data_IF_946098030295
#
_entry.id   IF_946098030295
#
_cell.length_a   1.000
_cell.length_b   1.000
_cell.length_c   1.000
_cell.angle_alpha   90.00
_cell.angle_beta   90.00
_cell.angle_gamma   90.00
#
_symmetry.space_group_name_H-M   'P 1'
#
loop_
_entity.id
_entity.type
_entity.pdbx_description
1 polymer ?
#
# COMPACT_ATOMS: atom_id res chain seq x y z
N UNK A 1 23.40 12.82 8.45
CA UNK A 1 22.37 11.41 8.25
C UNK A 1 21.60 11.09 9.44
N UNK A 2 22.19 10.33 10.36
CA UNK A 2 21.58 9.64 11.59
C UNK A 2 21.08 10.40 12.80
N UNK A 3 22.06 11.38 12.84
CA UNK A 3 21.61 12.31 14.34
C UNK A 3 20.56 12.66 13.65
N UNK A 4 20.29 13.76 12.43
CA UNK A 4 19.27 14.39 11.92
C UNK A 4 17.78 14.02 11.84
N UNK A 5 17.67 12.31 11.79
CA UNK A 5 16.26 11.87 11.24
C UNK A 5 16.26 11.24 12.67
N UNK A 6 16.85 11.22 13.65
CA UNK A 6 16.79 10.35 14.88
C UNK A 6 16.43 11.46 15.81
N UNK A 7 16.99 13.03 15.87
CA UNK A 7 16.14 14.00 16.57
C UNK A 7 14.91 14.31 15.99
N UNK A 8 14.34 14.24 14.85
CA UNK A 8 13.23 14.31 14.31
C UNK A 8 12.30 13.28 14.66
N UNK A 9 12.64 12.16 14.53
CA UNK A 9 11.52 11.10 14.88
C UNK A 9 11.76 10.73 16.65
N UNK A 10 12.36 11.03 17.07
CA UNK A 10 12.34 10.83 18.52
C UNK A 10 11.74 12.34 19.27
N UNK A 11 11.90 13.57 18.61
CA UNK A 11 10.72 14.20 19.19
C UNK A 11 9.33 14.53 19.08
N UNK A 12 9.12 13.98 17.94
CA UNK A 12 7.74 13.37 17.85
C UNK A 12 6.98 12.65 18.37
N UNK A 13 7.93 11.30 18.97
CA UNK A 13 7.77 10.67 19.95
C UNK A 13 7.55 10.82 21.33
N UNK A 14 8.37 11.90 21.79
CA UNK A 14 8.54 12.30 22.93
C UNK A 14 7.53 12.93 23.42
N UNK A 15 6.93 13.84 22.05
CA UNK A 15 5.96 15.12 22.71
C UNK A 15 4.78 14.21 22.14
N UNK A 16 4.43 12.99 22.19
CA UNK A 16 3.36 12.13 21.90
C UNK A 16 2.24 12.60 20.76
N UNK A 17 2.89 13.57 19.60
CA UNK A 17 2.43 13.64 18.62
C UNK A 17 2.67 12.42 17.43
N UNK A 18 3.28 11.47 17.47
CA UNK A 18 2.74 9.72 17.14
C UNK A 18 2.95 9.18 18.74
N UNK A 19 2.49 7.28 18.57
CA UNK A 19 2.42 6.80 19.70
C UNK A 19 3.80 6.24 19.11
N UNK A 20 4.46 6.04 17.96
CA UNK A 20 5.57 5.48 17.70
C UNK A 20 6.08 5.45 16.29
N UNK A 21 7.54 5.39 16.02
CA UNK A 21 7.98 4.92 14.66
C UNK A 21 9.01 4.28 14.65
N UNK A 22 9.10 3.43 13.65
CA UNK A 22 10.36 2.61 12.52
C UNK A 22 10.39 3.22 11.60
N UNK A 23 11.13 3.51 11.02
CA UNK A 23 12.10 3.80 10.03
C UNK A 23 13.07 3.39 9.31
N UNK A 24 13.61 2.51 8.33
CA UNK A 24 14.33 2.51 7.68
C UNK A 24 14.85 2.78 6.31
N UNK A 25 15.54 3.36 5.58
CA UNK A 25 16.46 4.05 4.29
C UNK A 25 17.36 2.70 3.86
N UNK A 26 17.70 2.25 2.32
CA UNK A 26 18.77 1.63 2.18
C UNK A 26 18.74 2.05 0.74
N UNK A 27 20.08 1.47 0.48
CA UNK A 27 20.53 1.58 -0.87
C UNK A 27 19.51 -0.04 -1.50
N UNK A 28 20.73 -0.23 -2.63
CA UNK A 28 20.14 -1.46 -3.33
C UNK A 28 20.85 -2.72 -2.71
N UNK A 29 22.10 -1.96 -2.19
CA UNK A 29 22.80 -3.35 -1.01
C UNK A 29 22.99 -2.91 0.34
N UNK A 30 22.79 -1.91 1.01
CA UNK A 30 23.25 -1.42 2.11
C UNK A 30 22.13 -0.27 2.78
N UNK A 31 22.05 -0.84 4.38
CA UNK A 31 20.90 -0.33 4.86
C UNK A 31 21.69 1.34 5.14
N UNK A 32 20.93 2.44 4.98
CA UNK A 32 22.36 3.57 5.29
C UNK A 32 21.46 3.99 6.52
N UNK A 33 19.81 4.04 6.64
CA UNK A 33 19.45 4.28 7.51
C UNK A 33 18.44 3.28 8.46
N UNK A 34 18.74 3.47 10.05
CA UNK A 34 17.30 2.34 10.64
C UNK A 34 17.20 3.39 12.00
N UNK A 35 15.75 3.15 12.78
CA UNK A 35 15.83 3.97 13.90
C UNK A 35 14.23 3.78 14.64
N UNK A 36 13.93 3.01 15.47
CA UNK A 36 12.90 2.89 16.57
C UNK A 36 12.50 3.75 18.00
N UNK A 37 11.41 4.37 17.69
CA UNK A 37 11.28 5.80 18.79
C UNK A 37 10.06 5.40 19.37
N UNK A 38 9.73 5.78 20.61
CA UNK A 38 8.24 5.88 21.07
C UNK A 38 7.27 4.14 21.32
N UNK A 39 6.62 4.21 21.74
CA UNK A 39 5.92 3.04 22.20
C UNK A 39 5.14 2.33 21.15
N UNK A 40 4.97 0.63 21.57
CA UNK A 40 3.97 -0.05 20.50
C UNK A 40 2.43 0.38 20.82
N UNK A 41 2.46 0.53 22.32
CA UNK A 41 1.24 0.83 22.58
C UNK A 41 1.19 1.90 23.70
N UNK A 42 0.52 2.67 23.85
CA UNK A 42 0.31 4.07 24.49
C UNK A 42 -0.28 3.92 25.98
N UNK A 43 -0.92 2.94 25.90
CA UNK A 43 -1.20 2.54 27.40
C UNK A 43 -0.50 1.36 28.35
N UNK A 44 0.70 0.70 27.51
CA UNK A 44 1.44 -0.03 28.16
C UNK A 44 3.28 0.82 27.83
N UNK A 45 3.87 -0.02 28.79
CA UNK A 45 5.17 0.51 28.83
C UNK A 45 6.23 -0.49 27.88
N UNK A 46 5.50 -0.91 27.03
CA UNK A 46 6.53 -1.37 25.88
C UNK A 46 7.04 -0.63 24.59
N UNK A 47 8.82 -0.66 24.71
CA UNK A 47 9.21 0.64 23.42
C UNK A 47 8.42 -0.43 22.02
N UNK A 48 9.13 0.85 21.31
CA UNK A 48 9.22 0.37 19.60
C UNK A 48 10.40 -0.11 19.54
N UNK A 49 10.31 -1.30 18.71
CA UNK A 49 12.01 -2.03 18.53
C UNK A 49 11.67 -2.25 16.56
N UNK A 50 12.91 -2.22 16.35
CA UNK A 50 13.10 -2.73 15.01
C UNK A 50 12.54 -3.29 14.16
N UNK A 51 12.23 -4.52 15.26
CA UNK A 51 11.30 -5.46 14.80
C UNK A 51 9.71 -5.86 15.23
N UNK A 52 9.12 -4.43 15.43
CA UNK A 52 7.85 -4.01 15.53
C UNK A 52 7.43 -5.01 14.58
N UNK A 53 6.20 -5.27 14.84
CA UNK A 53 5.03 -5.40 13.74
C UNK A 53 3.99 -4.70 13.71
N UNK A 54 3.73 -4.71 12.21
CA UNK A 54 2.55 -3.48 11.99
C UNK A 54 1.69 -3.97 10.86
N UNK A 55 0.67 -3.80 10.94
CA UNK A 55 -0.72 -3.73 9.91
C UNK A 55 -0.22 -2.85 9.00
N UNK A 56 0.60 -3.17 7.47
CA UNK A 56 1.42 -2.76 6.39
C UNK A 56 -0.38 -2.22 5.92
N UNK A 57 -1.36 -2.56 5.68
CA UNK A 57 -2.42 -1.77 4.93
C UNK A 57 -2.15 -2.22 4.13
N UNK A 58 -2.39 -1.00 2.65
CA UNK A 58 -2.31 -0.56 1.13
C UNK A 58 -0.73 -0.95 1.01
N UNK A 59 -0.05 -1.16 1.38
CA UNK A 59 1.78 -1.39 1.34
C UNK A 59 1.15 -2.56 0.94
N UNK A 60 0.73 -3.01 1.18
CA UNK A 60 0.06 -5.01 0.77
C UNK A 60 0.22 -5.24 -1.43
N UNK A 61 -0.55 -4.03 -1.26
CA UNK A 61 -0.79 -3.81 -2.92
C UNK A 61 0.18 -3.81 -3.89
N UNK A 62 1.35 -3.32 -3.82
CA UNK A 62 2.67 -3.66 -3.96
C UNK A 62 3.31 -5.16 -4.30
N UNK A 63 3.35 -5.82 -3.49
CA UNK A 63 3.60 -7.16 -2.88
C UNK A 63 2.85 -8.12 -3.56
N UNK A 64 1.27 -7.98 -3.68
CA UNK A 64 0.36 -9.05 -4.11
C UNK A 64 0.72 -8.62 -6.27
N UNK A 65 0.41 -7.35 -6.21
CA UNK A 65 1.18 -7.18 -7.62
C UNK A 65 2.33 -7.78 -8.38
N UNK A 66 3.55 -7.82 -7.58
CA UNK A 66 4.95 -8.32 -7.84
C UNK A 66 4.33 -9.96 -7.74
N UNK A 67 3.49 -10.40 -6.94
CA UNK A 67 2.95 -12.13 -7.22
C UNK A 67 2.33 -12.08 -8.20
N UNK A 68 1.42 -11.32 -8.81
CA UNK A 68 0.35 -11.76 -10.00
C UNK A 68 1.83 -11.43 -11.02
N UNK A 69 2.76 -10.80 -10.86
CA UNK A 69 3.32 -10.43 -12.27
C UNK A 69 4.67 -11.61 -12.47
N UNK A 70 4.75 -12.29 -11.08
CA UNK A 70 5.72 -13.91 -11.41
C UNK A 70 4.85 -14.75 -12.42
N UNK A 71 3.55 -14.62 -12.05
CA UNK A 71 2.34 -15.41 -12.97
C UNK A 71 2.76 -15.05 -14.33
N UNK A 72 2.64 -13.84 -14.51
CA UNK A 72 2.61 -12.57 -15.85
C UNK A 72 3.84 -13.40 -16.65
N UNK A 73 5.19 -13.18 -15.73
CA UNK A 73 6.03 -14.20 -16.28
C UNK A 73 6.22 -15.68 -17.06
N UNK A 74 5.24 -16.39 -15.99
CA UNK A 74 5.30 -17.39 -16.52
C UNK A 74 4.06 -17.71 -17.40
N UNK A 75 3.84 -16.92 -18.00
CA UNK A 75 2.26 -16.84 -18.94
C UNK A 75 1.06 -17.42 -18.41
N UNK A 76 1.00 -17.15 -17.24
CA UNK A 76 0.02 -18.06 -16.47
C UNK A 76 -1.11 -16.99 -16.46
N UNK A 77 -0.66 -15.69 -16.16
CA UNK A 77 -1.99 -14.53 -16.10
C UNK A 77 -1.29 -13.55 -17.59
N UNK A 78 -2.44 -13.08 -18.09
CA UNK A 78 -2.21 -11.56 -19.03
C UNK A 78 -2.62 -10.56 -18.41
N UNK A 79 -1.88 -9.47 -18.78
CA UNK A 79 -2.29 -8.34 -18.58
C UNK A 79 -3.46 -7.68 -19.00
N UNK A 80 -3.76 -7.85 -20.29
CA UNK A 80 -4.67 -7.38 -21.36
C UNK A 80 -5.65 -8.06 -21.44
N UNK A 81 -5.61 -9.50 -21.14
CA UNK A 81 -6.65 -10.35 -21.65
C UNK A 81 -8.04 -10.02 -20.41
N UNK A 82 -9.42 -10.25 -21.12
CA UNK A 82 -10.39 -10.08 -20.19
C UNK A 82 -10.35 -11.33 -18.77
N UNK A 83 -10.13 -9.94 -17.49
CA UNK A 83 -9.86 -11.09 -16.43
C UNK A 83 -11.25 -12.17 -15.99
N UNK A 84 -12.21 -11.64 -16.80
CA UNK A 84 -13.79 -12.59 -16.56
C UNK A 84 -13.89 -14.12 -16.96
N UNK A 85 -12.70 -14.35 -18.06
CA UNK A 85 -12.50 -15.40 -17.98
C UNK A 85 -11.82 -16.55 -17.11
N UNK A 86 -10.75 -15.72 -16.12
CA UNK A 86 -10.08 -16.56 -15.48
C UNK A 86 -11.16 -16.15 -13.58
N UNK A 87 -11.76 -15.31 -13.77
CA UNK A 87 -12.76 -14.77 -12.42
C UNK A 87 -14.34 -14.80 -12.84
N UNK A 88 -14.70 -15.81 -13.13
CA UNK A 88 -16.60 -15.45 -13.54
C UNK A 88 -16.96 -14.38 -13.31
N UNK A 89 -16.83 -14.11 -11.90
CA UNK A 89 -17.53 -12.38 -11.16
C UNK A 89 -17.82 -11.13 -11.86
N UNK A 90 -16.12 -11.15 -12.58
CA UNK A 90 -15.85 -10.05 -13.34
C UNK A 90 -16.58 -10.45 -14.96
N UNK A 91 -16.91 -11.09 -15.11
CA UNK A 91 -17.06 -11.53 -16.62
C UNK A 91 -18.18 -10.49 -17.35
N UNK A 92 -19.10 -10.06 -16.52
CA UNK A 92 -20.05 -9.41 -16.37
C UNK A 92 -20.25 -7.90 -15.57
N UNK A 93 -19.28 -6.89 -15.39
CA UNK A 93 -19.39 -5.92 -14.54
C UNK A 93 -20.57 -4.88 -14.53
N UNK A 94 -21.26 -4.74 -13.77
CA UNK A 94 -22.14 -3.49 -13.51
C UNK A 94 -21.66 -2.19 -13.12
N UNK A 95 -22.06 -1.40 -13.95
CA UNK A 95 -21.71 0.34 -13.32
C UNK A 95 -22.74 0.63 -12.58
N UNK A 96 -22.34 1.54 -11.75
CA UNK A 96 -23.34 2.33 -10.82
C UNK A 96 -24.00 3.37 -11.17
N UNK A 97 -24.59 3.75 -11.85
CA UNK A 97 -25.09 5.15 -12.39
C UNK A 97 -25.59 6.10 -11.32
N UNK A 98 -25.73 5.70 -9.96
CA UNK A 98 -26.52 6.48 -9.05
C UNK A 98 -27.79 5.31 -8.49
N UNK A 99 -28.79 6.49 -7.59
CA UNK A 99 -29.93 6.10 -7.22
C UNK A 99 -30.89 6.08 -7.48
N UNK A 100 -32.06 5.74 -7.46
CA UNK A 100 -33.79 6.26 -8.14
C UNK A 100 -34.21 6.98 -6.39
N UNK A 101 -35.21 7.49 -7.10
CA UNK A 101 -36.13 8.37 -6.19
C UNK A 101 -36.23 7.67 -4.44
N UNK A 102 -36.06 6.55 -4.57
CA UNK A 102 -36.69 5.44 -3.63
C UNK A 102 -35.36 4.88 -3.01
N UNK A 103 -34.16 5.67 -3.24
CA UNK A 103 -32.66 5.18 -2.23
C UNK A 103 -32.38 3.72 -3.30
N UNK A 104 -32.80 3.14 -4.53
CA UNK A 104 -32.45 1.59 -4.91
C UNK A 104 -31.16 1.95 -6.06
N UNK A 105 -30.67 1.36 -6.37
CA UNK A 105 -29.01 1.54 -7.03
C UNK A 105 -29.75 1.46 -8.29
N UNK A 106 -29.71 2.23 -9.50
CA UNK A 106 -28.96 1.89 -10.92
C UNK A 106 -28.26 1.50 -11.25
N UNK A 107 -28.23 0.21 -12.00
CA UNK A 107 -27.16 -0.53 -12.58
C UNK A 107 -27.39 -0.55 -14.22
N UNK A 108 -26.04 -0.43 -14.24
CA UNK A 108 -26.22 -1.24 -15.90
C UNK A 108 -25.08 -1.75 -16.15
N UNK A 109 -24.81 -2.14 -17.51
CA UNK A 109 -23.78 -3.21 -17.83
C UNK A 109 -22.43 -2.18 -18.25
N UNK A 110 -21.32 -2.67 -18.10
CA UNK A 110 -19.92 -1.67 -18.38
C UNK A 110 -19.60 -2.37 -19.94
N UNK A 111 -19.37 -1.04 -20.24
CA UNK A 111 -18.91 -1.06 -21.66
C UNK A 111 -17.01 -1.02 -21.92
N UNK A 112 -17.27 -2.39 -22.06
CA UNK A 112 -15.77 -3.32 -21.95
C UNK A 112 -15.80 -4.13 -21.18
N UNK A 113 -14.50 -5.33 -20.81
CA UNK A 113 -13.87 -5.99 -20.27
C UNK A 113 -13.11 -5.41 -18.92
N UNK A 114 -13.37 -5.97 -17.98
CA UNK A 114 -11.95 -5.69 -16.62
C UNK A 114 -10.92 -6.97 -17.49
N UNK A 115 -9.80 -5.75 -17.46
CA UNK A 115 -8.27 -6.20 -17.25
C UNK A 115 -7.38 -6.58 -16.14
N UNK A 116 -6.63 -7.46 -16.08
CA UNK A 116 -5.66 -7.72 -14.79
C UNK A 116 -4.45 -6.38 -14.88
N UNK A 117 -3.84 -5.59 -15.88
CA UNK A 117 -3.76 -4.27 -16.12
C UNK A 117 -4.51 -3.17 -15.27
N UNK A 118 -5.80 -2.98 -15.27
CA UNK A 118 -6.88 -2.53 -15.17
C UNK A 118 -7.28 -2.47 -13.40
N UNK A 119 -7.20 -3.43 -13.08
CA UNK A 119 -6.83 -3.77 -11.69
C UNK A 119 -5.77 -3.30 -11.07
N UNK A 120 -5.14 -3.49 -11.81
CA UNK A 120 -3.09 -2.97 -10.97
C UNK A 120 -3.41 -1.69 -11.34
N UNK A 121 -3.66 -1.21 -12.02
CA UNK A 121 -3.90 0.56 -12.07
C UNK A 121 -4.59 1.22 -11.29
N UNK A 122 -5.70 0.68 -10.66
CA UNK A 122 -6.96 1.41 -10.11
C UNK A 122 -7.85 1.94 -11.45
N UNK A 123 -7.47 1.30 -12.81
CA UNK A 123 -8.54 1.88 -13.66
C UNK A 123 -9.84 0.84 -13.97
N UNK A 124 -9.71 -0.13 -13.19
CA UNK A 124 -11.10 -0.75 -13.52
C UNK A 124 -12.39 -0.53 -13.16
N UNK A 125 -12.75 0.69 -12.21
CA UNK A 125 -13.67 1.19 -11.97
C UNK A 125 -14.63 1.01 -10.54
N UNK A 126 -13.09 -0.13 -9.68
CA UNK A 126 -13.52 -0.48 -8.37
C UNK A 126 -13.07 0.48 -7.67
N UNK A 127 -13.83 1.27 -6.58
CA UNK A 127 -14.04 2.26 -5.08
C UNK A 127 -13.70 1.37 -3.87
N UNK A 128 -13.00 2.70 -3.00
CA UNK A 128 -13.43 1.97 -1.41
C UNK A 128 -14.51 3.27 -1.26
N UNK A 129 -15.38 2.80 -0.50
CA UNK A 129 -16.33 3.16 0.73
C UNK A 129 -16.06 4.50 1.42
N UNK A 130 -14.39 4.76 1.84
CA UNK A 130 -14.28 5.69 2.49
C UNK A 130 -13.98 7.16 1.67
N UNK A 131 -13.79 6.93 0.44
CA UNK A 131 -13.45 8.15 -0.57
C UNK A 131 -14.35 7.83 -2.10
N UNK A 132 -15.60 7.25 -1.61
CA UNK A 132 -16.97 7.57 -2.74
C UNK A 132 -18.34 7.39 -1.93
N UNK A 133 -18.98 8.34 -1.64
CA UNK A 133 -20.11 8.36 -1.12
C UNK A 133 -21.23 7.61 -2.15
N UNK A 134 -21.47 7.20 -3.07
CA UNK A 134 -22.15 6.60 -3.90
C UNK A 134 -21.68 4.86 -3.49
N UNK A 135 -20.59 4.85 -3.12
CA UNK A 135 -19.93 3.35 -2.86
C UNK A 135 -20.52 3.34 -1.85
N UNK A 136 -20.48 4.54 -0.69
CA UNK A 136 -20.66 4.21 0.95
C UNK A 136 -22.50 3.86 0.86
N UNK A 137 -23.48 4.43 -0.20
CA UNK A 137 -24.41 4.84 -0.02
C UNK A 137 -25.28 3.28 -0.38
N UNK A 138 -24.42 2.30 -1.84
CA UNK A 138 -24.58 1.49 -2.03
C UNK A 138 -24.10 -0.01 -1.14
N UNK A 139 -23.40 0.26 -0.36
CA UNK A 139 -23.13 -0.98 1.05
C UNK A 139 -23.80 -0.71 1.81
N UNK A 140 -24.12 0.21 2.33
CA UNK A 140 -25.31 0.78 3.53
C UNK A 140 -26.69 0.39 2.94
N UNK A 141 -27.42 0.52 1.32
CA UNK A 141 -28.44 -0.43 1.12
C UNK A 141 -28.72 -1.16 1.06
N UNK A 142 -27.45 -2.25 0.85
CA UNK A 142 -27.41 -3.54 -0.05
C UNK A 142 -27.33 -4.51 1.25
N UNK A 143 -26.55 -3.66 2.35
CA UNK A 143 -26.41 -4.65 3.30
C UNK A 143 -25.03 -5.24 3.15
N UNK A 144 -24.09 -4.94 2.06
CA UNK A 144 -23.10 -5.36 1.38
C UNK A 144 -22.20 -4.86 2.56
N UNK A 145 -21.10 -6.01 3.33
CA UNK A 145 -20.23 -5.92 4.26
C UNK A 145 -19.39 -5.26 3.43
N UNK A 146 -17.90 -4.48 4.08
CA UNK A 146 -17.00 -3.83 3.91
C UNK A 146 -16.34 -4.77 3.63
N UNK A 147 -14.70 -4.36 3.03
CA UNK A 147 -13.76 -5.23 2.42
C UNK A 147 -13.11 -5.48 3.63
N UNK A 148 -12.60 -4.98 4.80
CA UNK A 148 -11.92 -5.81 6.18
C UNK A 148 -12.60 -6.40 6.93
N UNK A 149 -14.45 -7.06 6.57
CA UNK A 149 -14.79 -8.33 7.18
C UNK A 149 -14.14 -9.24 6.04
N UNK A 150 -13.46 -9.35 5.11
CA UNK A 150 -12.65 -10.31 4.54
C UNK A 150 -13.60 -11.49 3.98
N UNK A 151 -15.14 -11.33 3.57
CA UNK A 151 -16.14 -12.08 3.34
C UNK A 151 -16.18 -12.15 1.85
N UNK A 152 -16.34 -13.26 0.94
CA UNK A 152 -16.30 -12.93 -0.65
C UNK A 152 -17.54 -12.14 -1.02
N UNK A 153 -18.63 -11.52 -0.22
CA UNK A 153 -19.88 -11.00 -0.41
C UNK A 153 -19.22 -9.87 -0.55
N UNK A 154 -18.03 -9.20 0.32
CA UNK A 154 -17.85 -8.22 0.12
C UNK A 154 -17.18 -7.47 -0.93
N UNK A 155 -16.71 -8.27 -2.32
CA UNK A 155 -16.31 -8.77 -3.33
C UNK A 155 -17.21 -8.02 -4.26
N UNK A 156 -18.31 -8.41 -4.25
CA UNK A 156 -19.76 -8.13 -5.17
C UNK A 156 -20.34 -6.37 -5.03
N UNK A 157 -19.45 -6.08 -5.34
CA UNK A 157 -19.60 -4.51 -5.51
C UNK A 157 -19.84 -4.03 -7.09
N UNK A 158 -20.58 -3.14 -7.80
CA UNK A 158 -20.73 -2.93 -8.64
C UNK A 158 -19.49 -1.55 -8.96
N UNK A 159 -18.91 -1.48 -10.22
CA UNK A 159 -17.73 -0.43 -10.28
C UNK A 159 -18.61 0.58 -10.51
N UNK A 160 -17.76 1.77 -10.46
CA UNK A 160 -18.32 3.46 -10.61
C UNK A 160 -18.39 4.11 -12.07
N UNK A 161 -17.44 3.34 -12.75
CA UNK A 161 -17.23 3.83 -14.06
C UNK A 161 -16.82 2.71 -14.89
N UNK A 162 -17.19 2.58 -16.20
CA UNK A 162 -16.64 2.04 -17.25
C UNK A 162 -14.79 1.75 -16.97
N UNK A 163 -14.65 0.29 -17.27
CA UNK A 163 -12.80 0.44 -16.98
C UNK A 163 -12.01 1.03 -18.36
N UNK A 164 -11.04 1.47 -17.63
CA UNK A 164 -10.60 2.16 -18.37
C UNK A 164 -10.64 3.78 -18.71
N UNK A 165 -11.66 3.90 -17.97
CA UNK A 165 -11.94 5.53 -18.42
C UNK A 165 -11.47 6.26 -17.32
N UNK A 166 -11.06 6.17 -15.84
CA UNK A 166 -11.10 6.93 -15.05
C UNK A 166 -9.95 6.11 -13.67
N UNK A 167 -9.25 6.77 -13.07
CA UNK A 167 -8.39 6.44 -12.14
C UNK A 167 -9.28 6.46 -10.97
N UNK A 168 -9.98 4.86 -10.38
CA UNK A 168 -10.26 5.16 -8.94
C UNK A 168 -9.63 4.26 -8.34
N UNK A 169 -9.27 4.69 -7.13
CA UNK A 169 -8.38 4.00 -5.90
C UNK A 169 -9.97 2.87 -5.06
N UNK A 170 -9.71 1.32 -5.16
CA UNK A 170 -10.28 0.99 -4.44
C UNK A 170 -9.72 -0.51 -4.38
N UNK A 171 -10.80 -1.74 -4.30
CA UNK A 171 -10.73 -3.20 -3.96
C UNK A 171 -10.06 -3.79 -5.32
N UNK A 172 -9.77 -3.26 -5.99
CA UNK A 172 -9.24 -3.48 -7.33
C UNK A 172 -7.80 -4.59 -7.03
N UNK A 173 -6.84 -4.45 -6.04
CA UNK A 173 -5.91 -5.47 -5.72
C UNK A 173 -6.48 -6.72 -5.25
N UNK A 174 -7.56 -6.82 -4.83
CA UNK A 174 -8.34 -8.08 -3.93
C UNK A 174 -8.69 -9.12 -4.74
N UNK A 175 -8.94 -8.60 -6.06
CA UNK A 175 -9.55 -9.45 -7.34
C UNK A 175 -8.09 -9.61 -8.07
N UNK A 176 -6.84 -8.73 -7.92
CA UNK A 176 -5.29 -9.20 -8.50
C UNK A 176 -5.25 -10.70 -7.61
N UNK A 177 -5.35 -10.42 -6.22
CA UNK A 177 -5.22 -11.41 -5.10
C UNK A 177 -5.93 -13.40 -5.24
N UNK A 178 -7.43 -12.03 -5.76
CA UNK A 178 -8.10 -13.83 -6.45
C UNK A 178 -7.37 -14.46 -7.93
N UNK A 179 -7.14 -13.38 -8.85
CA UNK A 179 -6.32 -14.13 -9.51
C UNK A 179 -4.90 -14.54 -9.48
N UNK A 180 -4.28 -14.26 -8.60
CA UNK A 180 -3.11 -14.81 -8.26
C UNK A 180 -4.15 -16.30 -7.74
N UNK A 181 -4.54 -16.40 -6.56
CA UNK A 181 -5.24 -18.07 -6.08
C UNK A 181 -6.03 -18.29 -7.79
N UNK A 182 -7.00 -18.03 -8.72
CA UNK A 182 -6.68 -18.86 -9.68
C UNK A 182 -5.72 -19.29 -10.40
N UNK A 183 -4.79 -18.95 -10.72
CA UNK A 183 -4.05 -18.79 -11.89
C UNK A 183 -2.73 -19.94 -11.09
N UNK A 184 -2.70 -19.74 -9.84
CA UNK A 184 -1.42 -20.26 -9.34
C UNK A 184 -2.28 -21.81 -8.42
N UNK A 185 -3.18 -21.83 -8.24
CA UNK A 185 -4.09 -23.37 -7.52
C UNK A 185 -3.74 -22.92 -6.30
N UNK A 186 -3.30 -22.02 -5.69
CA UNK A 186 -2.74 -21.59 -4.28
C UNK A 186 -3.48 -20.35 -3.68
N UNK A 187 -4.17 -20.65 -2.17
CA UNK A 187 -4.46 -19.53 -1.63
C UNK A 187 -3.17 -18.43 -1.71
N UNK A 188 -3.93 -17.42 -1.59
CA UNK A 188 -2.52 -15.75 -1.96
C UNK A 188 -1.85 -16.23 -0.41
N UNK A 189 -1.91 -16.48 0.39
CA UNK A 189 -1.01 -16.43 1.70
C UNK A 189 -0.24 -17.22 1.56
N UNK A 190 -0.07 -18.89 1.22
CA UNK A 190 0.73 -19.89 0.93
C UNK A 190 1.28 -19.27 -0.81
N UNK A 191 0.84 -18.75 -1.55
CA UNK A 191 1.53 -18.74 -2.66
C UNK A 191 2.63 -17.07 -2.45
N UNK A 192 2.62 -16.56 -1.96
CA UNK A 192 3.26 -15.06 -1.37
C UNK A 192 3.88 -15.74 -0.18
N UNK A 193 3.89 -16.66 0.31
CA UNK A 193 4.88 -16.88 1.59
C UNK A 193 6.23 -17.46 0.42
N UNK A 194 5.54 -18.82 -0.57
CA UNK A 194 6.57 -20.18 -0.87
C UNK A 194 7.32 -18.97 -2.15
N UNK A 195 6.73 -17.91 -2.71
CA UNK A 195 7.53 -17.20 -4.16
C UNK A 195 7.96 -15.69 -3.92
N UNK A 196 7.56 -14.95 -2.84
CA UNK A 196 8.32 -13.81 -2.03
C UNK A 196 8.51 -14.05 -0.66
N UNK A 197 8.06 -14.12 0.52
CA UNK A 197 8.66 -13.84 1.46
C UNK A 197 9.99 -14.74 1.90
N UNK A 198 9.50 -16.27 1.31
CA UNK A 198 10.92 -17.15 1.36
C UNK A 198 12.08 -16.54 0.95
N UNK A 199 12.34 -16.39 -0.67
CA UNK A 199 12.75 -16.14 -0.95
C UNK A 199 13.99 -14.70 -0.62
N UNK A 200 12.93 -13.71 0.20
CA UNK A 200 13.60 -12.62 -0.06
C UNK A 200 14.20 -12.38 1.86
N UNK A 201 14.06 -13.95 2.33
CA UNK A 201 14.07 -13.75 3.67
C UNK A 201 13.24 -12.95 4.59
N UNK A 202 12.13 -12.49 3.99
CA UNK A 202 10.66 -11.60 5.13
C UNK A 202 9.90 -12.30 5.78
N UNK A 203 10.65 -13.05 6.95
CA UNK A 203 9.95 -14.08 7.94
C UNK A 203 8.92 -13.66 8.93
N UNK A 204 8.95 -11.96 9.20
CA UNK A 204 7.82 -11.23 9.75
C UNK A 204 6.85 -10.72 9.20
N UNK A 205 6.43 -11.16 7.82
CA UNK A 205 5.67 -11.00 6.83
C UNK A 205 4.47 -11.85 6.56
N UNK A 206 3.15 -11.20 6.73
CA UNK A 206 2.50 -12.26 6.63
C UNK A 206 0.76 -11.90 6.60
N UNK A 207 -0.72 -12.36 6.41
CA UNK A 207 -1.67 -12.42 6.07
C UNK A 207 -2.31 -12.67 7.98
N UNK A 208 -1.52 -13.74 8.64
CA UNK A 208 -1.92 -14.40 9.58
C UNK A 208 -0.67 -13.80 10.92
N UNK A 209 -1.09 -13.61 12.06
CA UNK A 209 -0.49 -12.94 12.85
C UNK A 209 0.28 -14.14 13.81
N UNK A 210 1.45 -14.55 13.94
CA UNK A 210 2.38 -15.58 14.85
C UNK A 210 1.84 -15.09 16.23
N UNK A 211 2.25 -16.17 16.90
CA UNK A 211 2.34 -15.86 18.55
C UNK A 211 3.67 -14.80 18.41
N UNK A 212 4.42 -15.24 17.80
CA UNK A 212 5.77 -14.10 18.16
C UNK A 212 5.25 -12.81 17.60
N UNK A 213 4.99 -12.82 16.25
CA UNK A 213 4.62 -11.04 16.10
C UNK A 213 3.39 -10.75 16.83
N UNK A 214 3.02 -11.74 17.82
CA UNK A 214 1.67 -11.23 18.63
C UNK A 214 2.14 -10.35 19.63
N UNK A 215 3.60 -10.62 19.90
CA UNK A 215 4.46 -10.19 21.24
C UNK A 215 4.88 -8.91 21.04
N UNK A 216 4.89 -8.28 19.67
CA UNK A 216 5.75 -7.39 19.11
C UNK A 216 4.87 -6.70 18.25
N UNK A 217 3.43 -7.11 17.96
CA UNK A 217 2.75 -6.25 17.73
C UNK A 217 2.33 -4.74 17.92
N UNK A 218 2.15 -3.72 17.10
CA UNK A 218 1.59 -2.46 17.36
C UNK A 218 0.73 -2.23 17.19
N UNK A 219 -0.07 -1.54 18.64
CA UNK A 219 -1.48 -1.07 18.59
C UNK A 219 -1.89 -0.22 17.81
N UNK A 220 -2.86 0.21 16.90
CA UNK A 220 -3.48 0.91 16.01
C UNK A 220 -3.92 2.03 17.08
N UNK A 221 -3.91 3.22 16.98
CA UNK A 221 -4.08 4.65 17.19
C UNK A 221 -4.98 5.43 17.06
N UNK A 222 -6.47 6.13 17.49
CA UNK A 222 -6.91 6.84 16.75
C UNK A 222 -6.54 8.40 17.51
N UNK A 223 -6.44 8.97 16.58
CA UNK A 223 -6.50 10.71 16.95
C UNK A 223 -8.23 10.94 17.00
N UNK A 224 -8.15 11.94 18.23
CA UNK A 224 -9.58 12.65 18.90
C UNK A 224 -9.26 13.98 18.25
N UNK A 225 -10.09 14.64 18.19
CA UNK A 225 -10.34 15.94 17.72
C UNK A 225 -9.29 16.63 18.46
N UNK A 226 -9.42 16.57 19.69
CA UNK A 226 -8.32 17.27 20.78
C UNK A 226 -6.82 17.26 20.55
N UNK A 227 -6.97 16.16 19.43
CA UNK A 227 -5.03 15.51 19.31
C UNK A 227 -4.91 14.59 19.77
N UNK A 228 -5.51 14.16 21.22
CA UNK A 228 -4.89 13.11 21.94
C UNK A 228 -4.90 11.97 20.88
N UNK A 229 -3.65 10.70 21.47
CA UNK A 229 -3.55 8.98 20.86
C UNK A 229 -4.71 8.65 21.84
N UNK A 230 -4.79 7.55 21.43
CA UNK A 230 -5.75 6.01 22.10
C UNK A 230 -5.64 5.01 21.17
N UNK A 231 -4.90 3.97 21.61
CA UNK A 231 -5.21 2.88 21.32
C UNK A 231 -6.90 2.35 21.40
N UNK A 232 -6.89 1.96 19.75
CA UNK A 232 -8.50 1.22 19.52
C UNK A 232 -7.94 -0.42 19.05
N UNK A 233 -8.92 -0.99 19.66
CA UNK A 233 -8.83 -2.50 19.07
C UNK A 233 -9.68 -2.62 17.36
N UNK A 234 -8.20 -3.28 16.66
CA UNK A 234 -8.12 -3.10 15.47
C UNK A 234 -7.45 -4.04 15.02
N UNK A 235 -8.11 -5.02 14.34
CA UNK A 235 -7.10 -6.07 13.50
C UNK A 235 -8.10 -7.17 12.52
N UNK A 236 -7.24 -7.11 11.35
CA UNK A 236 -7.94 -7.84 10.01
C UNK A 236 -8.15 -9.23 10.74
N UNK A 237 -9.35 -9.31 10.09
CA UNK A 237 -9.81 -11.26 10.60
C UNK A 237 -8.81 -11.89 10.25
N UNK A 238 -8.38 -12.97 11.02
CA UNK A 238 -7.39 -13.92 11.04
C UNK A 238 -7.87 -15.43 11.04
N UNK A 239 -9.24 -15.45 10.16
CA UNK A 239 -9.46 -16.45 9.35
C UNK A 239 -10.43 -16.57 8.12
N UNK A 240 -10.03 -15.65 7.22
CA UNK A 240 -10.95 -14.39 6.39
C UNK A 240 -11.30 -15.85 5.30
N UNK A 241 -12.19 -15.40 4.75
CA UNK A 241 -13.13 -16.37 3.50
C UNK A 241 -11.99 -15.91 1.99
N UNK A 242 -11.37 -14.80 2.19
CA UNK A 242 -10.16 -15.04 1.07
C UNK A 242 -9.18 -13.42 1.76
N UNK A 243 -7.75 -14.00 1.95
CA UNK A 243 -6.82 -12.90 2.03
C UNK A 243 -6.86 -11.69 1.20
N UNK A 244 -7.06 -10.44 1.74
CA UNK A 244 -7.04 -9.06 1.70
C UNK A 244 -6.24 -8.78 0.69
N UNK A 245 -5.73 -9.15 -0.57
CA UNK A 245 -4.73 -8.69 -1.25
C UNK A 245 -4.45 -7.16 -1.47
N UNK A 246 -5.35 -6.50 -1.16
CA UNK A 246 -5.18 -4.75 -1.18
C UNK A 246 -5.21 -4.30 0.21
N UNK A 247 -5.01 -5.31 1.37
CA UNK A 247 -5.12 -4.22 2.30
C UNK A 247 -4.29 -5.50 3.81
N UNK A 248 -4.23 -6.33 3.56
CA UNK A 248 -4.20 -7.42 4.93
C UNK A 248 -3.19 -8.11 5.39
N UNK A 249 -1.79 -7.61 4.89
CA UNK A 249 -0.26 -7.85 5.42
C UNK A 249 -0.43 -7.08 6.47
N UNK A 250 0.65 -8.09 7.50
CA UNK A 250 1.25 -7.05 8.47
C UNK A 250 2.53 -7.62 8.39
N UNK A 251 3.94 -7.17 8.41
CA UNK A 251 4.92 -6.62 8.20
C UNK A 251 5.88 -5.96 9.58
N UNK A 252 7.35 -6.33 9.13
CA UNK A 252 8.23 -5.30 9.87
C UNK A 252 9.10 -4.19 8.70
N UNK A 253 9.21 -3.11 9.69
CA UNK A 253 10.07 -2.10 8.50
C UNK A 253 11.26 -3.20 7.92
N UNK A 254 11.92 -4.14 8.65
CA UNK A 254 13.06 -4.72 8.19
C UNK A 254 12.65 -5.82 7.54
N UNK A 255 11.78 -6.35 6.86
CA UNK A 255 11.35 -7.15 5.78
C UNK A 255 10.62 -6.74 5.11
N UNK A 256 9.95 -5.25 4.70
CA UNK A 256 9.45 -4.17 3.53
C UNK A 256 10.37 -3.64 3.24
N UNK A 257 11.81 -3.19 3.76
CA UNK A 257 12.44 -2.89 3.14
C UNK A 257 13.49 -4.05 2.24
N UNK A 258 13.41 -5.22 2.28
CA UNK A 258 14.06 -6.36 1.36
C UNK A 258 13.04 -6.37 -0.17
N UNK A 259 12.22 -6.27 0.23
CA UNK A 259 10.98 -6.22 -0.93
C UNK A 259 11.42 -4.61 -1.60
N UNK A 260 11.37 -3.38 -1.10
CA UNK A 260 11.87 -2.59 -2.17
C UNK A 260 13.65 -2.28 -2.72
N UNK A 261 14.40 -3.36 -1.59
CA UNK A 261 15.47 -3.50 -2.17
C UNK A 261 15.77 -4.25 -3.46
N UNK A 262 15.01 -5.32 -3.17
CA UNK A 262 14.20 -6.06 -4.18
C UNK A 262 13.76 -5.66 -5.66
N UNK A 263 13.22 -4.50 -5.51
CA UNK A 263 12.79 -3.57 -6.76
C UNK A 263 13.81 -2.85 -7.45
N UNK A 264 14.89 -1.90 -6.82
CA UNK A 264 15.61 -1.34 -6.87
C UNK A 264 16.90 -2.20 -7.33
N UNK A 265 16.77 -3.33 -6.81
CA UNK A 265 17.96 -4.38 -7.86
C UNK A 265 17.33 -5.15 -8.60
N UNK A 266 16.46 -4.89 -9.59
CA UNK A 266 15.86 -5.12 -10.83
C UNK A 266 15.28 -6.72 -10.78
N UNK A 267 14.43 -6.93 -9.64
CA UNK A 267 14.05 -7.99 -8.92
C UNK A 267 14.98 -8.72 -7.94
N UNK A 268 16.18 -8.80 -8.34
CA UNK A 268 16.64 -9.57 -6.99
C UNK A 268 17.02 -9.27 -5.48
N UNK A 269 17.02 -10.12 -4.76
CA UNK A 269 16.77 -9.91 -3.32
C UNK A 269 17.26 -10.86 -2.54
N UNK A 270 18.38 -10.97 -1.26
CA UNK A 270 18.33 -12.41 -0.66
C UNK A 270 19.03 -13.80 -1.60
N UNK A 271 19.90 -13.44 -2.37
CA UNK A 271 20.25 -14.01 -3.59
C UNK A 271 19.89 -14.83 -5.00
N UNK A 272 18.04 -14.36 -4.37
CA UNK A 272 17.38 -14.95 -5.06
C UNK A 272 16.47 -13.52 -6.59
N UNK A 273 16.71 -14.56 -7.61
CA UNK A 273 15.65 -13.61 -8.47
C UNK A 273 14.16 -13.97 -8.68
N UNK A 274 13.46 -13.11 -7.86
CA UNK A 274 12.32 -13.03 -7.58
C UNK A 274 11.21 -12.27 -8.59
N UNK A 275 11.46 -11.54 -9.77
CA UNK A 275 11.00 -10.99 -10.88
C UNK A 275 12.28 -10.47 -11.60
N UNK A 276 12.04 -10.73 -12.74
CA UNK A 276 12.85 -10.45 -13.78
C UNK A 276 13.19 -8.77 -14.11
N UNK A 277 14.20 -8.17 -14.47
CA UNK A 277 14.08 -7.04 -14.75
C UNK A 277 13.77 -6.24 -15.68
N UNK A 278 12.87 -7.02 -16.33
CA UNK A 278 12.03 -6.28 -17.54
C UNK A 278 10.60 -6.44 -16.87
N UNK A 279 10.42 -7.08 -16.08
CA UNK A 279 9.17 -7.11 -14.75
C UNK A 279 8.92 -6.00 -14.52
N UNK A 280 10.34 -5.84 -13.71
CA UNK A 280 10.68 -4.43 -12.42
C UNK A 280 9.83 -3.50 -13.02
N UNK A 281 10.88 -3.08 -14.54
CA UNK A 281 10.89 -2.34 -15.52
C UNK A 281 9.34 -1.49 -16.15
N UNK A 282 9.15 -2.68 -16.38
CA UNK A 282 7.30 -2.70 -16.93
C UNK A 282 6.21 -1.96 -15.54
N UNK A 283 6.66 -2.68 -14.19
CA UNK A 283 5.92 -2.17 -13.06
C UNK A 283 6.16 -0.29 -12.55
N UNK A 284 7.64 -0.19 -12.94
CA UNK A 284 7.11 1.22 -12.94
C UNK A 284 7.24 1.87 -13.93
N UNK A 285 6.66 1.89 -15.01
CA UNK A 285 6.03 2.70 -16.10
C UNK A 285 4.57 2.87 -16.00
N UNK A 286 4.20 4.31 -16.41
CA UNK A 286 3.09 4.65 -16.41
C UNK A 286 1.91 3.94 -17.57
N UNK A 287 1.15 3.32 -17.12
CA UNK A 287 0.03 2.20 -17.15
C UNK A 287 -1.49 3.09 -17.22
N UNK A 288 -1.86 4.07 -17.05
CA UNK A 288 -3.07 5.05 -16.80
C UNK A 288 -2.65 6.17 -18.38
N UNK A 289 -1.81 5.71 -19.06
CA UNK A 289 -1.87 7.29 -20.11
C UNK A 289 -2.53 8.30 -19.84
N UNK A 290 -3.02 9.21 -20.20
CA UNK A 290 -3.23 10.26 -20.00
C UNK A 290 -4.12 10.89 -18.40
N UNK A 291 -4.80 9.65 -18.06
CA UNK A 291 -5.01 9.49 -16.93
C UNK A 291 -4.45 10.70 -15.70
N UNK A 292 -4.71 11.15 -14.61
CA UNK A 292 -4.39 11.47 -14.07
C UNK A 292 -4.55 11.12 -12.14
N UNK A 293 -3.91 10.84 -11.58
CA UNK A 293 -4.31 10.63 -9.80
C UNK A 293 -4.83 12.29 -9.32
N UNK A 294 -6.22 12.35 -9.20
CA UNK A 294 -6.32 13.36 -8.25
C UNK A 294 -6.60 13.35 -6.68
N UNK A 295 -7.11 14.48 -5.97
CA UNK A 295 -7.41 14.25 -4.89
C UNK A 295 -8.56 13.48 -4.49
N UNK A 296 -8.33 12.70 -3.37
CA UNK A 296 -9.28 11.49 -2.89
C UNK A 296 -9.97 12.37 -1.49
N UNK A 297 -11.20 12.21 -1.97
CA UNK A 297 -12.02 13.32 -1.00
C UNK A 297 -12.88 11.98 0.46
N UNK A 298 -12.70 12.73 1.56
CA UNK A 298 -13.12 11.32 2.57
C UNK A 298 -14.33 11.61 2.53
N UNK A 299 -15.12 10.69 3.04
CA UNK A 299 -16.21 10.48 2.97
C UNK A 299 -16.77 9.83 4.48
N UNK A 300 -15.31 9.68 5.35
CA UNK A 300 -15.34 8.62 6.21
C UNK A 300 -13.95 9.47 7.32
N UNK A 301 -14.23 10.63 7.90
CA UNK A 301 -13.11 10.95 8.47
C UNK A 301 -11.97 10.24 9.75
N UNK A 302 -13.05 9.50 10.37
CA UNK A 302 -12.76 8.74 11.09
C UNK A 302 -11.64 7.60 10.79
N UNK A 303 -11.69 7.08 9.27
CA UNK A 303 -10.43 6.61 8.79
C UNK A 303 -9.65 6.79 7.90
N UNK A 304 -9.71 8.26 7.22
CA UNK A 304 -9.06 9.00 6.87
C UNK A 304 -9.43 10.52 6.27
N UNK A 305 -8.28 10.99 6.04
CA UNK A 305 -8.51 12.24 5.87
C UNK A 305 -8.26 12.52 4.32
N UNK A 306 -8.30 13.79 3.65
CA UNK A 306 -8.55 14.22 2.34
C UNK A 306 -7.29 13.60 1.62
N UNK A 307 -6.89 12.99 0.69
CA UNK A 307 -5.27 12.36 0.53
C UNK A 307 -5.03 12.80 -0.92
N UNK A 308 -4.05 13.73 -0.74
CA UNK A 308 -3.24 14.49 -1.97
C UNK A 308 -2.19 14.77 -2.10
N UNK A 309 -1.20 13.42 -2.29
CA UNK A 309 0.26 13.33 -2.04
C UNK A 309 0.48 14.09 -3.27
N UNK A 310 1.73 15.38 -2.83
CA UNK A 310 2.00 15.87 -3.85
C UNK A 310 1.61 16.65 -4.83
N UNK A 311 0.84 17.73 -4.13
CA UNK A 311 -0.28 18.55 -4.82
C UNK A 311 -0.02 19.24 -6.07
N UNK A 312 1.21 19.87 -6.06
CA UNK A 312 1.78 20.41 -7.32
C UNK A 312 2.12 19.53 -8.25
N UNK A 313 2.44 18.36 -8.01
CA UNK A 313 3.47 17.43 -9.18
C UNK A 313 1.93 16.30 -9.47
N UNK A 314 2.10 16.22 -11.26
CA UNK A 314 1.27 15.51 -11.66
C UNK A 314 1.65 13.77 -11.31
N UNK A 315 0.44 13.14 -11.06
CA UNK A 315 0.60 12.10 -10.24
C UNK A 315 0.55 10.97 -11.45
N UNK A 316 1.12 9.86 -11.52
CA UNK A 316 0.94 8.31 -12.85
C UNK A 316 0.90 7.30 -11.96
N UNK A 317 0.48 6.29 -12.05
CA UNK A 317 0.15 5.03 -11.72
C UNK A 317 0.88 3.67 -12.76
N UNK A 318 1.67 2.77 -12.19
CA UNK A 318 2.55 2.01 -12.51
C UNK A 318 1.68 0.79 -12.11
N UNK A 319 2.39 -0.40 -12.27
CA UNK A 319 1.53 -1.78 -11.66
C UNK A 319 1.92 -2.10 -10.21
N UNK A 320 0.60 -1.65 -9.77
CA UNK A 320 0.83 -0.80 -8.07
C UNK A 320 1.59 -0.01 -7.50
N UNK A 321 2.17 1.21 -8.44
CA UNK A 321 3.06 2.06 -7.78
C UNK A 321 2.84 3.24 -7.99
N UNK A 322 2.19 4.58 -6.96
CA UNK A 322 2.35 5.91 -7.71
C UNK A 322 3.58 6.05 -8.06
N UNK A 323 3.75 7.26 -8.96
CA UNK A 323 4.70 7.84 -10.16
C UNK A 323 4.66 8.95 -9.87
N UNK A 324 5.79 10.33 -9.07
CA UNK A 324 5.55 11.48 -9.39
C UNK A 324 6.18 11.90 -10.47
N UNK A 325 6.28 12.73 -11.26
CA UNK A 325 6.51 12.93 -12.65
C UNK A 325 7.56 13.82 -12.81
N UNK A 326 7.81 14.46 -11.32
CA UNK A 326 8.70 15.82 -11.21
C UNK A 326 9.21 15.47 -9.64
N UNK A 327 10.28 16.03 -9.47
CA UNK A 327 11.19 16.32 -8.09
C UNK A 327 10.74 16.60 -7.18
N UNK A 328 10.48 15.78 -5.79
CA UNK A 328 9.85 16.37 -4.63
C UNK A 328 10.19 17.39 -3.69
N UNK A 329 9.72 18.28 -2.78
CA UNK A 329 10.25 19.18 -2.07
C UNK A 329 11.28 18.68 -1.08
N UNK A 330 11.05 17.01 -0.45
CA UNK A 330 11.48 16.35 0.10
C UNK A 330 13.30 15.57 -0.30
N UNK A 331 13.24 15.47 -1.62
CA UNK A 331 14.03 15.40 -2.62
C UNK A 331 14.04 13.72 -3.49
N UNK A 332 12.72 13.59 -3.78
CA UNK A 332 12.74 12.62 -5.17
C UNK A 332 13.18 12.50 -5.95
N UNK A 333 13.91 11.61 -7.20
CA UNK A 333 13.93 12.00 -8.59
C UNK A 333 12.48 12.05 -9.31
N UNK A 334 12.01 12.54 -10.12
CA UNK A 334 11.19 12.24 -10.77
C UNK A 334 11.05 10.73 -11.24
N UNK A 335 9.86 10.11 -11.42
CA UNK A 335 10.06 8.40 -11.81
C UNK A 335 9.91 7.65 -10.86
N UNK A 336 10.00 8.13 -9.66
CA UNK A 336 10.36 7.52 -8.21
C UNK A 336 8.77 6.68 -8.18
N UNK A 337 8.84 5.66 -7.40
CA UNK A 337 7.67 4.71 -7.32
C UNK A 337 7.53 4.95 -5.69
N UNK A 338 5.76 4.55 -5.36
CA UNK A 338 5.67 4.88 -3.66
C UNK A 338 4.28 4.30 -3.40
N UNK A 339 3.99 4.33 -1.96
CA UNK A 339 2.50 4.22 -2.07
C UNK A 339 2.54 4.03 -0.17
N UNK A 340 1.05 3.63 0.17
CA UNK A 340 0.97 4.32 1.92
C UNK A 340 0.54 2.92 2.19
N UNK A 341 0.00 3.09 3.20
CA UNK A 341 -0.88 1.91 4.04
C UNK A 341 -1.66 3.18 4.90
N UNK A 342 -3.47 2.77 5.36
CA UNK A 342 -4.45 3.13 5.67
C UNK A 342 -4.12 4.16 7.08
N UNK A 343 -3.05 3.05 8.20
CA UNK A 343 -3.13 3.40 9.19
C UNK A 343 -0.95 4.34 9.65
N UNK A 344 -1.38 5.19 8.31
CA UNK A 344 -0.13 6.01 8.16
C UNK A 344 1.43 5.34 8.17
N UNK A 345 1.44 4.30 7.22
CA UNK A 345 2.47 3.55 6.74
C UNK A 345 3.14 3.88 5.21
N UNK A 346 4.34 4.19 5.26
CA UNK A 346 4.62 4.56 3.73
C UNK A 346 5.86 4.21 3.40
N UNK A 347 6.26 3.93 1.88
CA UNK A 347 7.38 3.31 1.43
C UNK A 347 7.58 4.29 0.33
N UNK A 348 8.90 4.51 0.14
CA UNK A 348 9.34 5.01 -1.35
C UNK A 348 10.11 4.46 -1.66
N UNK A 349 10.65 3.85 -3.82
CA UNK A 349 11.66 3.70 -4.28
C UNK A 349 12.19 4.79 -5.11
N UNK A 350 13.23 5.01 -4.98
CA UNK A 350 13.93 5.82 -5.91
C UNK A 350 15.27 5.53 -7.07
N UNK A 351 14.94 4.71 -8.04
CA UNK A 351 15.91 4.20 -8.44
C UNK A 351 16.85 5.02 -9.01
N UNK A 352 16.89 6.19 -9.57
CA UNK A 352 17.77 7.24 -9.95
C UNK A 352 18.71 7.55 -8.58
N UNK A 353 18.64 7.54 -7.48
CA UNK A 353 19.27 7.46 -6.53
C UNK A 353 19.78 6.69 -5.62
N UNK A 354 19.54 5.26 -6.42
CA UNK A 354 19.63 4.09 -5.94
C UNK A 354 19.63 3.88 -4.13
N UNK A 355 17.96 4.63 -3.69
CA UNK A 355 17.21 4.41 -2.46
C UNK A 355 16.28 4.18 -2.78
N UNK A 356 16.03 3.27 -1.36
CA UNK A 356 14.59 3.65 -0.64
C UNK A 356 14.14 3.72 0.66
N UNK A 357 13.06 4.24 1.18
CA UNK A 357 12.54 4.20 2.40
C UNK A 357 10.99 3.69 2.76
N UNK A 358 11.26 3.24 4.31
CA UNK A 358 10.04 2.77 4.66
C UNK A 358 9.78 3.22 6.29
N UNK A 359 8.47 3.78 6.26
CA UNK A 359 8.64 4.60 7.60
C UNK A 359 7.25 3.62 8.39
N UNK A 360 7.12 3.25 9.36
CA UNK A 360 5.89 2.98 9.71
C UNK A 360 5.63 3.15 11.36
N UNK A 361 4.38 3.35 10.96
CA UNK A 361 3.52 4.07 12.27
C UNK A 361 2.20 3.12 12.33
N UNK A 362 1.53 3.54 13.14
CA UNK A 362 0.18 3.14 13.26
C UNK A 362 -1.21 4.19 14.08
N UNK A 363 -1.32 4.26 13.22
CA UNK A 363 -2.17 5.71 13.29
C UNK A 363 -3.31 6.03 12.55
N UNK A 364 -4.72 6.47 13.15
CA UNK A 364 -6.01 6.69 12.24
C UNK A 364 -6.16 8.18 12.63
N UNK A 365 -6.91 9.25 12.06
CA UNK A 365 -6.96 8.59 10.34
C UNK A 365 -5.64 8.56 9.67
N UNK A 366 -5.58 7.93 8.53
CA UNK A 366 -4.95 8.34 7.41
C UNK A 366 -4.67 9.98 6.81
N UNK A 367 -3.17 9.99 6.29
CA UNK A 367 -3.15 11.45 6.33
C UNK A 367 -2.61 12.31 7.40
N UNK A 368 -2.61 11.85 8.48
CA UNK A 368 -2.46 12.46 9.60
C UNK A 368 -1.54 13.32 9.75
N UNK A 369 -1.88 14.66 10.18
CA UNK A 369 -0.49 15.72 10.17
C UNK A 369 0.88 15.62 10.80
N UNK A 370 0.66 14.90 11.55
CA UNK A 370 1.94 14.86 12.60
C UNK A 370 2.84 13.47 11.93
N UNK A 371 2.04 12.46 11.67
CA UNK A 371 2.91 11.68 10.86
C UNK A 371 3.55 12.22 9.57
N UNK A 372 2.92 12.89 8.71
CA UNK A 372 2.91 13.18 8.09
C UNK A 372 4.39 13.88 7.47
N UNK A 373 4.25 15.33 8.63
CA UNK A 373 5.48 15.73 9.04
C UNK A 373 6.55 14.78 9.80
N UNK A 374 6.33 13.68 10.36
CA UNK A 374 7.49 12.56 10.59
C UNK A 374 8.00 12.08 9.45
N UNK A 375 7.40 11.83 8.36
CA UNK A 375 7.27 10.95 6.91
C UNK A 375 8.17 12.22 6.40
N UNK A 376 7.93 13.46 6.06
CA UNK A 376 8.35 14.72 5.40
C UNK A 376 9.97 14.72 6.30
N UNK A 377 10.40 14.62 7.42
CA UNK A 377 11.15 15.03 8.45
C UNK A 377 12.28 13.59 7.95
N UNK A 378 11.73 12.16 7.67
CA UNK A 378 12.61 11.05 7.66
C UNK A 378 13.28 11.51 6.66
N UNK A 379 12.25 11.50 5.11
CA UNK A 379 12.65 11.33 4.20
C UNK A 379 13.82 12.57 3.94
N UNK A 380 13.42 13.72 3.49
CA UNK A 380 14.23 15.04 3.59
C UNK A 380 15.71 14.63 4.51
N UNK A 381 15.84 14.00 5.45
CA UNK A 381 17.29 13.41 6.15
C UNK A 381 18.15 13.03 5.11
N UNK A 382 17.21 11.44 4.67
CA UNK A 382 17.78 10.68 3.30
C UNK A 382 18.62 11.77 2.90
N UNK A 383 18.16 12.17 2.13
CA UNK A 383 18.41 12.92 0.86
C UNK A 383 19.51 13.93 1.11
N UNK A 384 19.29 14.79 2.27
CA UNK A 384 20.20 15.71 3.02
C UNK A 384 21.78 14.56 2.99
N UNK A 385 21.40 13.64 3.62
CA UNK A 385 22.50 12.55 3.82
C UNK A 385 23.22 12.51 2.85
N UNK A 386 22.67 11.51 1.62
CA UNK A 386 22.87 11.01 0.06
C UNK A 386 24.03 12.40 -0.31
N UNK A 387 23.17 13.48 -0.67
CA UNK A 387 24.26 14.70 -0.94
C UNK A 387 25.75 14.83 -0.19
N UNK A 388 25.29 15.15 0.96
CA UNK A 388 26.53 15.52 1.65
C UNK A 388 27.74 14.18 1.23
N UNK A 389 27.22 12.59 1.15
CA UNK A 389 27.87 11.64 0.72
C UNK A 389 28.60 11.99 -0.62
N UNK A 390 27.20 12.59 -1.61
CA UNK A 390 28.42 12.63 -2.77
C UNK A 390 29.01 13.66 -3.02
N UNK A 391 29.37 14.96 -1.82
CA UNK A 391 30.15 15.71 -2.35
C UNK A 391 31.55 15.59 -1.91
N UNK A 392 31.92 14.53 -0.88
CA UNK A 392 32.89 13.82 -0.30
C UNK A 392 33.66 13.35 -1.31
N UNK A 393 32.78 12.58 -2.43
CA UNK A 393 33.26 11.42 -3.52
C UNK A 393 34.12 11.95 -4.02
N UNK A 394 34.09 13.17 -4.34
CA UNK A 394 33.83 14.34 -5.69
C UNK A 394 35.15 15.36 -5.37
N UNK A 395 35.52 15.46 -3.73
CA UNK A 395 36.47 16.36 -4.06
C UNK A 395 37.94 15.13 -3.43
#
# INVERSE_FOLDING_TARGET
>A
MQSQIDQVLRQKSDAKEIPGVVAIAASGNDVLYQGAFGKRDLSKPDAMTLDSVFWIASMTKAITAAGAMQLVEQGKLSLDEPIGKLLPDLANPQVLEGFDANGEPKLRPAKGAITLRQLMTHTAGFCYNVWNGDCAQYLEKTGTPNIFSCLNVALKTPIMSDPGTRWEYGINIDFVGKAVEAASGKRLDAYLRDHMFAPLGMHDTGFKITDDMRQRLVATHARGEDGSLAPIPFEIEQNPEFHMGGGGLYSTAGDYIKFTQMILNKGRGNGNQVLEPETVALMAQNHIGDLTIGKMTTVAPMYTNDVDLFPDIVKKWGLSFLINTAKTAEGRSAGSLAWAGLANTYFWIDPARDVSGVILMQVLPFVDAKCLEAFAGFESGVYAGLDVGSGQRAA
#
